data_IF_580153474693
#
_entry.id   IF_580153474693
#
_cell.length_a   1.000
_cell.length_b   1.000
_cell.length_c   1.000
_cell.angle_alpha   90.00
_cell.angle_beta   90.00
_cell.angle_gamma   90.00
#
_symmetry.space_group_name_H-M   'P 1'
#
loop_
_entity.id
_entity.type
_entity.pdbx_description
1 polymer ?
#
# COMPACT_ATOMS: atom_id res chain seq x y z
N UNK A 1 8.66 -13.80 -22.95
CA UNK A 1 7.82 -14.43 -22.10
C UNK A 1 6.10 -13.63 -21.56
N UNK A 2 5.34 -13.86 -22.14
CA UNK A 2 4.37 -13.43 -21.25
C UNK A 2 3.83 -13.83 -20.62
N UNK A 3 3.65 -12.77 -19.40
CA UNK A 3 3.19 -13.04 -17.97
C UNK A 3 1.91 -13.15 -18.12
N UNK A 4 1.25 -14.26 -17.33
CA UNK A 4 -0.37 -13.57 -17.44
C UNK A 4 -0.92 -12.17 -16.99
N UNK A 5 -1.92 -12.05 -17.24
CA UNK A 5 -2.02 -10.37 -16.40
C UNK A 5 -2.29 -10.89 -15.25
N UNK A 6 -1.64 -9.61 -14.43
CA UNK A 6 -1.73 -9.57 -12.68
C UNK A 6 -3.30 -10.00 -12.53
N UNK A 7 -3.64 -10.49 -11.56
CA UNK A 7 -4.84 -11.09 -11.17
C UNK A 7 -5.81 -9.86 -10.64
N UNK A 8 -6.57 -9.81 -11.28
CA UNK A 8 -7.49 -8.15 -10.48
C UNK A 8 -8.63 -8.47 -10.03
N UNK A 9 -8.68 -8.26 -9.17
CA UNK A 9 -10.05 -8.33 -8.13
C UNK A 9 -10.82 -6.84 -8.03
N UNK A 10 -11.78 -7.15 -8.37
CA UNK A 10 -12.84 -5.55 -7.91
C UNK A 10 -13.56 -5.32 -6.79
N UNK A 11 -12.90 -4.30 -5.97
CA UNK A 11 -13.36 -4.40 -4.72
C UNK A 11 -13.45 -2.32 -4.78
N UNK A 12 -14.51 -1.84 -4.92
CA UNK A 12 -14.98 -0.19 -4.46
C UNK A 12 -14.97 -0.19 -3.44
N UNK A 13 -13.52 0.65 -2.53
CA UNK A 13 -13.78 1.12 -1.37
C UNK A 13 -12.87 2.18 -0.53
N UNK A 14 -13.42 2.93 0.49
CA UNK A 14 -12.93 4.15 0.43
C UNK A 14 -11.25 3.05 1.40
N UNK A 15 -9.98 4.16 0.96
CA UNK A 15 -8.82 3.55 1.57
C UNK A 15 -8.80 4.66 2.65
N UNK A 16 -9.17 5.70 2.33
CA UNK A 16 -8.88 7.05 3.80
C UNK A 16 -7.33 7.75 2.83
N UNK A 17 -7.00 8.60 3.72
CA UNK A 17 -5.85 9.42 3.38
C UNK A 17 -4.00 8.36 3.43
N UNK A 18 -3.09 8.79 2.61
CA UNK A 18 -1.58 7.85 2.62
C UNK A 18 -1.71 8.30 4.02
N UNK A 19 -0.44 7.94 4.51
CA UNK A 19 0.21 8.37 5.97
C UNK A 19 1.61 8.51 5.80
N UNK A 20 1.81 8.30 4.51
CA UNK A 20 3.17 8.83 4.55
C UNK A 20 3.13 9.15 2.71
N UNK A 21 4.42 9.61 2.36
CA UNK A 21 4.56 9.56 0.78
C UNK A 21 4.80 8.73 -0.22
N UNK A 22 3.64 8.46 -0.98
CA UNK A 22 3.37 7.68 -1.67
C UNK A 22 3.70 7.78 -3.25
N UNK A 23 4.43 6.88 -3.64
CA UNK A 23 4.78 6.72 -4.77
C UNK A 23 2.90 6.00 -5.84
N UNK A 24 2.41 6.55 -6.96
CA UNK A 24 1.45 6.04 -7.85
C UNK A 24 1.94 5.34 -8.76
N UNK A 25 1.59 4.31 -9.30
CA UNK A 25 2.72 4.06 -10.76
C UNK A 25 1.47 3.57 -11.66
N UNK A 26 2.24 2.88 -12.31
CA UNK A 26 1.29 2.27 -13.79
C UNK A 26 1.18 1.30 -13.97
N UNK A 27 1.23 0.55 -12.86
CA UNK A 27 1.35 -1.21 -12.67
C UNK A 27 1.51 -1.38 -11.24
N UNK A 28 0.86 -2.64 -10.66
CA UNK A 28 1.45 -3.26 -9.21
C UNK A 28 2.67 -3.98 -9.04
N UNK A 29 3.75 -2.87 -9.41
CA UNK A 29 5.17 -3.15 -9.48
C UNK A 29 6.19 -2.15 -8.72
N UNK A 30 7.20 -2.53 -8.22
CA UNK A 30 8.05 -1.28 -8.26
C UNK A 30 8.92 -1.08 -9.05
N UNK A 31 9.18 -1.96 -10.40
CA UNK A 31 9.76 -1.75 -11.74
C UNK A 31 8.94 -0.93 -12.79
N UNK A 32 7.16 -1.02 -12.39
CA UNK A 32 6.11 0.04 -12.99
C UNK A 32 6.74 1.42 -12.98
N UNK A 33 7.07 2.48 -13.85
CA UNK A 33 6.84 3.77 -13.92
C UNK A 33 5.76 4.34 -12.54
N UNK A 34 6.66 5.39 -11.93
CA UNK A 34 5.80 6.49 -11.36
C UNK A 34 5.22 7.97 -11.73
N UNK A 35 4.18 7.85 -11.49
CA UNK A 35 3.33 8.39 -12.73
C UNK A 35 2.95 9.79 -11.67
N UNK A 36 3.08 9.74 -10.37
CA UNK A 36 2.55 10.64 -9.59
C UNK A 36 2.88 10.41 -8.16
N UNK A 37 3.43 11.64 -7.61
CA UNK A 37 4.17 11.10 -5.85
C UNK A 37 2.64 12.08 -5.42
N UNK A 38 2.32 11.26 -4.12
CA UNK A 38 1.29 12.15 -3.54
C UNK A 38 2.00 12.17 -1.95
N UNK A 39 1.64 13.24 -1.60
CA UNK A 39 2.46 13.44 0.19
C UNK A 39 1.05 13.29 0.66
N UNK A 40 1.15 13.33 2.22
CA UNK A 40 0.14 12.91 3.44
C UNK A 40 -0.51 14.28 3.64
N UNK A 41 -1.99 13.98 3.80
CA UNK A 41 -2.96 14.96 3.34
C UNK A 41 -4.24 14.40 4.12
N UNK A 42 -4.54 14.62 6.04
CA UNK A 42 -5.68 13.95 6.10
C UNK A 42 -6.95 14.52 5.85
N UNK A 43 -7.21 15.68 5.15
CA UNK A 43 -8.13 15.68 4.47
C UNK A 43 -8.85 15.05 2.72
N UNK A 44 -7.28 14.49 2.37
CA UNK A 44 -7.72 13.87 0.99
C UNK A 44 -7.51 12.18 1.38
N UNK A 45 -8.81 11.38 0.94
CA UNK A 45 -8.93 10.01 1.24
C UNK A 45 -9.24 9.88 -0.05
N UNK A 46 -8.38 8.58 -0.09
CA UNK A 46 -8.49 7.75 -1.43
C UNK A 46 -9.33 6.54 -1.69
N UNK A 47 -9.94 6.41 -2.65
CA UNK A 47 -10.75 5.07 -2.89
C UNK A 47 -9.94 4.54 -4.05
N UNK A 48 -10.28 3.15 -3.53
CA UNK A 48 -9.62 1.72 -4.88
C UNK A 48 -11.05 1.41 -5.87
N UNK A 49 -10.76 1.19 -7.11
CA UNK A 49 -11.39 0.53 -7.59
C UNK A 49 -11.47 -0.88 -7.80
N UNK A 50 -10.31 -1.33 -7.14
CA UNK A 50 -9.98 -2.59 -6.82
C UNK A 50 -8.77 -3.15 -6.50
N UNK A 51 -8.32 -4.31 -6.79
CA UNK A 51 -6.73 -4.61 -5.95
C UNK A 51 -5.72 -5.37 -6.59
N UNK A 52 -5.02 -5.72 -6.70
CA UNK A 52 -3.72 -7.14 -7.49
C UNK A 52 -3.05 -7.34 -6.55
N UNK A 53 -2.51 -8.89 -6.52
CA UNK A 53 -0.97 -9.03 -5.71
C UNK A 53 0.08 -8.19 -6.97
N UNK A 54 1.54 -8.03 -6.42
CA UNK A 54 2.31 -6.90 -7.00
C UNK A 54 3.32 -7.50 -6.67
N UNK A 55 4.66 -6.78 -6.34
CA UNK A 55 5.75 -6.65 -5.84
C UNK A 55 5.76 -6.48 -3.79
N UNK A 56 6.21 -6.96 -3.49
CA UNK A 56 6.00 -6.90 -1.98
C UNK A 56 6.64 -5.48 -1.47
N UNK A 57 6.13 -4.80 -0.80
CA UNK A 57 6.62 -3.54 -0.41
C UNK A 57 7.09 -3.71 1.08
N UNK A 58 8.29 -3.00 1.84
CA UNK A 58 8.56 -3.09 3.19
C UNK A 58 8.77 -1.87 3.46
N UNK A 59 7.82 -1.35 4.91
CA UNK A 59 7.77 0.26 5.17
C UNK A 59 8.50 0.05 6.62
N UNK A 60 9.21 0.41 7.21
CA UNK A 60 9.75 0.23 8.71
C UNK A 60 9.07 1.76 9.22
N UNK A 61 9.14 2.57 8.57
CA UNK A 61 8.53 4.18 9.26
C UNK A 61 7.45 4.14 9.68
N UNK A 62 6.92 3.63 9.81
CA UNK A 62 5.50 3.46 10.83
C UNK A 62 5.44 3.52 12.15
N UNK A 63 4.83 4.17 13.01
CA UNK A 63 4.60 3.62 14.55
C UNK A 63 4.60 2.64 15.05
N UNK A 64 3.88 1.68 14.35
CA UNK A 64 3.02 0.59 14.98
C UNK A 64 4.33 -0.69 14.96
N UNK A 65 5.35 -0.21 13.62
CA UNK A 65 6.36 -1.28 13.37
C UNK A 65 6.45 -1.39 11.77
N UNK A 66 7.57 -2.56 11.40
CA UNK A 66 7.72 -2.67 10.22
C UNK A 66 5.94 -3.40 9.03
N UNK A 67 5.61 -2.68 8.11
CA UNK A 67 4.53 -2.81 7.28
C UNK A 67 5.16 -3.67 6.00
N UNK A 68 4.95 -4.87 5.79
CA UNK A 68 4.80 -5.78 4.98
C UNK A 68 3.24 -5.67 3.93
N UNK A 69 3.83 -5.59 2.44
CA UNK A 69 2.30 -6.31 1.71
C UNK A 69 2.77 -6.01 0.22
N UNK A 70 2.21 -7.39 -0.12
CA UNK A 70 1.93 -7.65 -1.70
C UNK A 70 0.89 -7.23 -2.42
N UNK A 71 0.28 -6.24 -1.64
CA UNK A 71 -1.05 -5.90 -2.42
C UNK A 71 -1.01 -4.66 -2.73
N UNK A 72 -1.65 -4.19 -4.04
CA UNK A 72 -1.86 -3.24 -4.69
C UNK A 72 -2.84 -2.98 -5.33
N UNK A 73 -3.78 -1.55 -5.16
CA UNK A 73 -4.52 -0.65 -5.24
C UNK A 73 -4.17 -0.24 -6.15
N UNK A 74 -5.45 -0.27 -7.50
CA UNK A 74 -6.27 0.12 -8.47
C UNK A 74 -6.93 1.93 -7.77
N UNK A 75 -6.44 2.96 -8.22
CA UNK A 75 -7.12 4.15 -7.71
C UNK A 75 -7.87 4.79 -8.54
N UNK A 76 -9.43 4.98 -7.81
CA UNK A 76 -10.12 5.62 -8.54
C UNK A 76 -10.10 7.22 -9.20
N UNK A 77 -8.80 7.61 -9.18
CA UNK A 77 -8.17 9.07 -9.57
C UNK A 77 -6.75 8.40 -10.50
N UNK A 78 -6.58 7.15 -10.81
CA UNK A 78 -5.64 6.56 -11.30
C UNK A 78 -4.78 6.12 -10.78
N UNK A 79 -3.86 4.96 -11.89
CA UNK A 79 -2.42 4.82 -11.19
C UNK A 79 -2.94 3.38 -10.19
N UNK A 80 -1.35 3.21 -9.58
CA UNK A 80 -1.43 1.86 -8.71
C UNK A 80 -0.62 2.56 -6.74
N UNK A 81 -1.21 2.13 -5.78
CA UNK A 81 -0.85 2.46 -4.56
C UNK A 81 -0.25 0.71 -4.11
N UNK A 82 0.68 0.98 -3.57
CA UNK A 82 0.74 -0.09 -2.58
C UNK A 82 -0.18 0.20 -1.20
N UNK A 83 -0.21 -1.45 -1.02
CA UNK A 83 -1.02 -1.21 0.19
C UNK A 83 -0.81 -0.46 1.62
N UNK A 84 0.94 -0.85 1.62
CA UNK A 84 2.13 0.10 3.11
C UNK A 84 1.24 1.16 2.90
N UNK A 85 1.28 2.08 1.93
CA UNK A 85 1.00 3.80 1.99
C UNK A 85 -0.51 3.80 3.30
N UNK A 86 -1.02 3.10 3.12
CA UNK A 86 -2.13 3.22 3.53
C UNK A 86 -2.53 2.67 5.24
N UNK A 87 -3.53 3.10 5.95
CA UNK A 87 -3.58 2.82 7.55
C UNK A 87 -3.72 0.70 7.75
N UNK A 88 -2.80 0.23 7.97
CA UNK A 88 -3.04 -1.25 7.96
C UNK A 88 -4.38 -1.59 8.77
N UNK A 89 -4.82 -0.85 10.14
CA UNK A 89 -6.19 -1.46 10.00
C UNK A 89 -7.14 -0.95 9.17
N UNK A 90 -7.17 -0.18 8.22
CA UNK A 90 -8.19 0.09 7.31
C UNK A 90 -7.99 -1.12 6.29
N UNK A 91 -6.85 -1.30 5.60
CA UNK A 91 -6.10 -1.94 4.95
C UNK A 91 -6.61 -3.97 5.37
N UNK A 92 -6.28 -4.02 6.75
CA UNK A 92 -6.94 -5.08 6.91
C UNK A 92 -8.31 -5.49 7.02
N UNK A 93 -9.19 -4.38 7.14
CA UNK A 93 -10.41 -4.29 7.52
C UNK A 93 -11.34 -4.51 6.16
N UNK A 94 -10.56 -4.57 5.15
CA UNK A 94 -10.94 -4.11 3.65
C UNK A 94 -10.65 -6.06 3.09
N UNK A 95 -9.39 -6.55 3.78
CA UNK A 95 -8.61 -7.58 2.81
C UNK A 95 -7.61 -8.06 3.94
N UNK A 96 -8.47 -9.18 4.78
CA UNK A 96 -7.76 -9.51 5.72
C UNK A 96 -6.68 -10.76 5.71
N UNK A 97 -5.39 -10.17 6.36
CA UNK A 97 -4.21 -10.97 6.16
C UNK A 97 -3.54 -10.70 5.17
N UNK A 98 -3.85 -9.06 4.41
CA UNK A 98 -3.22 -8.41 3.62
C UNK A 98 -1.82 -7.60 3.58
N UNK A 99 -1.62 -7.31 4.92
CA UNK A 99 -1.09 -6.42 5.98
C UNK A 99 -0.44 -7.07 6.89
N UNK A 100 0.82 -7.07 7.23
CA UNK A 100 1.72 -7.44 8.01
C UNK A 100 2.24 -6.60 8.65
N UNK A 101 1.74 -6.26 10.12
CA UNK A 101 2.47 -4.83 10.45
C UNK A 101 3.62 -5.97 12.07
N UNK A 102 4.92 -5.84 11.99
CA UNK A 102 5.62 -6.54 12.91
C UNK A 102 6.49 -5.48 13.66
N UNK A 103 6.47 -5.44 15.14
CA UNK A 103 6.32 -4.53 16.12
C UNK A 103 7.64 -4.03 15.58
N UNK A 104 8.39 -2.64 15.62
CA UNK A 104 9.92 -2.52 15.73
C UNK A 104 10.55 -3.05 16.95
N UNK A 105 11.80 -3.59 16.68
CA UNK A 105 12.54 -4.17 17.70
C UNK A 105 12.99 -3.18 18.73
N UNK A 106 12.47 -3.61 20.11
CA UNK A 106 12.81 -2.58 21.38
C UNK A 106 14.33 -2.47 21.24
N UNK A 107 14.47 -1.04 21.25
CA UNK A 107 16.28 -0.79 20.97
C UNK A 107 16.26 -1.13 22.30
N UNK A 108 17.29 -2.12 22.50
CA UNK A 108 18.21 -2.18 23.84
C UNK A 108 18.48 -0.98 24.25
N UNK A 109 18.24 -0.93 25.42
CA UNK A 109 18.99 0.65 25.87
C UNK A 109 20.06 0.20 26.27
N UNK A 110 21.19 0.79 25.27
CA UNK A 110 23.03 0.44 25.81
C UNK A 110 22.66 1.31 27.02
N UNK A 111 22.99 0.71 28.14
CA UNK A 111 23.43 1.70 29.69
C UNK A 111 24.69 1.82 29.07
#
# INVERSE_FOLDING_TARGET
MSASPPEYHVLPAGLGPVWRDANIRSGPSLDSPVIDLVFPDASVGYEAEGWSPGDEVVEDQHRDGVITSSVWFRLAVGGWSSAVNFEPVTVEGLLAGSVTVAPHPARSAAS
#
